data_IF_466199027910
#
_entry.id   IF_466199027910
#
_cell.length_a   1.000
_cell.length_b   1.000
_cell.length_c   1.000
_cell.angle_alpha   90.00
_cell.angle_beta   90.00
_cell.angle_gamma   90.00
#
_symmetry.space_group_name_H-M   'P 1'
#
loop_
_entity.id
_entity.type
_entity.pdbx_description
1 polymer ?
#
# COMPACT_ATOMS: atom_id res chain seq x y z
N UNK A 1 32.91 -12.81 1.29
CA UNK A 1 31.90 -11.04 1.22
C UNK A 1 31.69 -11.34 2.02
N UNK A 2 31.74 -11.54 3.67
CA UNK A 2 30.72 -11.61 4.66
C UNK A 2 29.84 -10.15 4.28
N UNK A 3 28.63 -10.84 4.72
CA UNK A 3 27.39 -9.25 5.02
C UNK A 3 27.44 -9.41 6.89
N UNK A 4 27.81 -8.99 7.32
CA UNK A 4 27.72 -9.55 9.01
C UNK A 4 26.30 -8.44 8.90
N UNK A 5 25.49 -8.94 9.64
CA UNK A 5 23.70 -8.98 9.89
C UNK A 5 24.18 -8.86 11.10
N UNK A 6 23.85 -7.45 11.95
CA UNK A 6 24.06 -8.06 13.31
C UNK A 6 22.27 -7.04 13.94
N UNK A 7 21.29 -8.34 14.15
CA UNK A 7 19.71 -8.04 14.58
C UNK A 7 20.19 -7.66 16.12
N UNK A 8 19.92 -6.70 16.62
CA UNK A 8 19.69 -6.48 18.27
C UNK A 8 18.21 -6.42 18.57
N UNK A 9 17.97 -7.17 19.75
CA UNK A 9 16.63 -7.29 20.03
C UNK A 9 16.40 -5.96 21.25
N UNK A 10 15.54 -5.07 21.47
CA UNK A 10 15.44 -4.62 22.27
C UNK A 10 13.73 -4.46 22.74
N UNK A 11 13.82 -5.11 23.81
CA UNK A 11 12.15 -5.01 25.05
C UNK A 11 12.23 -3.86 25.30
N UNK A 12 11.23 -2.88 24.47
CA UNK A 12 10.45 -1.48 25.29
C UNK A 12 9.18 -1.44 25.50
N UNK A 13 9.03 -1.55 26.86
CA UNK A 13 7.76 -1.38 27.57
C UNK A 13 6.02 -1.77 26.73
N UNK A 14 5.98 -3.07 27.25
CA UNK A 14 4.48 -3.27 26.80
C UNK A 14 3.80 -3.51 25.43
N UNK A 15 4.99 -3.11 24.48
CA UNK A 15 4.39 -3.16 23.27
C UNK A 15 6.01 -4.11 22.50
N UNK A 16 5.64 -5.19 21.56
CA UNK A 16 6.64 -6.06 20.96
C UNK A 16 6.53 -4.90 20.01
N UNK A 17 8.33 -4.46 19.66
CA UNK A 17 8.76 -4.00 18.64
C UNK A 17 9.98 -4.73 18.19
N UNK A 18 9.74 -5.02 16.54
CA UNK A 18 10.45 -5.47 15.67
C UNK A 18 12.08 -4.92 14.92
N UNK A 19 12.85 -4.73 14.95
CA UNK A 19 14.23 -4.49 14.68
C UNK A 19 14.97 -5.29 13.83
N UNK A 20 15.32 -4.85 12.90
CA UNK A 20 16.25 -5.75 11.54
C UNK A 20 17.07 -4.11 11.09
N UNK A 21 18.58 -4.93 10.69
CA UNK A 21 19.22 -3.85 10.63
C UNK A 21 19.89 -4.71 9.49
N UNK A 22 20.12 -3.44 8.24
CA UNK A 22 20.43 -4.34 7.64
C UNK A 22 22.58 -3.33 7.16
N UNK A 23 23.64 -3.95 7.13
CA UNK A 23 24.88 -3.24 7.10
C UNK A 23 25.55 -3.41 5.66
N UNK A 24 26.07 -2.29 5.19
CA UNK A 24 26.57 -2.74 3.72
C UNK A 24 27.84 -1.92 3.99
N UNK A 25 28.71 -2.93 3.90
CA UNK A 25 30.42 -2.47 3.57
C UNK A 25 31.28 -2.39 2.29
N UNK A 26 31.15 -1.51 2.08
CA UNK A 26 32.29 -1.13 0.54
C UNK A 26 33.21 -0.58 1.21
N UNK A 27 34.72 -1.07 0.71
CA UNK A 27 35.49 -0.28 1.03
C UNK A 27 35.60 0.89 -0.36
N UNK A 28 35.52 1.92 0.12
CA UNK A 28 35.73 3.35 -0.43
C UNK A 28 34.62 4.23 -0.43
N UNK A 29 33.26 3.75 0.19
CA UNK A 29 32.20 4.97 0.14
C UNK A 29 31.78 4.73 1.63
N UNK A 30 30.98 5.73 1.92
CA UNK A 30 30.12 5.78 3.29
C UNK A 30 29.20 4.82 3.50
N UNK A 31 29.42 4.15 4.85
CA UNK A 31 28.37 2.79 4.48
C UNK A 31 27.17 2.98 4.46
N UNK A 32 26.36 2.88 3.78
CA UNK A 32 25.19 3.30 3.58
C UNK A 32 24.52 1.98 4.70
N UNK A 33 23.73 2.21 5.93
CA UNK A 33 23.29 1.55 7.09
C UNK A 33 21.83 1.71 6.68
N UNK A 34 20.76 0.60 6.53
CA UNK A 34 19.66 0.43 6.16
C UNK A 34 18.77 -0.07 7.45
N UNK A 35 18.66 0.26 8.48
CA UNK A 35 17.62 -0.33 9.92
C UNK A 35 16.00 -0.07 8.96
N UNK A 36 15.55 -1.11 8.98
CA UNK A 36 14.08 -1.84 9.19
C UNK A 36 13.16 -1.85 10.45
N UNK A 37 12.19 -1.08 10.62
CA UNK A 37 11.62 -1.12 12.40
C UNK A 37 10.31 -1.43 12.24
N UNK A 38 9.77 -2.81 12.37
CA UNK A 38 8.33 -2.75 12.18
C UNK A 38 7.52 -3.33 13.29
N UNK A 39 6.74 -2.39 13.66
CA UNK A 39 5.94 -1.81 14.70
C UNK A 39 4.47 -2.54 13.98
N UNK A 40 3.52 -3.44 14.17
CA UNK A 40 2.41 -3.36 14.68
C UNK A 40 1.47 -2.80 15.79
N UNK A 41 0.69 -1.95 15.33
CA UNK A 41 -0.53 -1.41 16.09
C UNK A 41 -1.55 -2.02 15.91
N UNK A 42 -2.33 -2.92 16.74
CA UNK A 42 -3.57 -3.47 16.98
C UNK A 42 -4.03 -2.33 17.66
N UNK A 43 -5.00 -1.35 17.75
CA UNK A 43 -6.12 -0.68 18.26
C UNK A 43 -7.17 -1.50 18.84
N UNK A 44 -7.57 -1.75 20.16
CA UNK A 44 -8.79 -2.49 20.66
C UNK A 44 -10.30 -2.21 19.86
N UNK A 45 -10.30 -0.80 19.94
CA UNK A 45 -10.96 0.02 19.01
C UNK A 45 -11.64 -0.04 17.28
N UNK A 46 -10.95 -0.09 16.86
CA UNK A 46 -11.07 -0.55 15.31
C UNK A 46 -10.67 -1.50 14.66
N UNK A 47 -11.26 -2.16 13.75
CA UNK A 47 -10.74 -3.10 12.67
C UNK A 47 -9.66 -3.11 11.55
N UNK A 48 -9.05 -2.00 12.08
CA UNK A 48 -8.22 -1.43 11.12
C UNK A 48 -6.82 -1.42 11.80
N UNK A 49 -5.70 -1.92 11.16
CA UNK A 49 -4.09 -2.52 11.18
C UNK A 49 -3.80 -1.03 10.60
N UNK A 50 -3.17 -0.65 11.26
CA UNK A 50 -1.45 0.17 10.74
C UNK A 50 -0.64 -0.48 10.77
N UNK A 51 -0.36 -0.63 10.09
CA UNK A 51 1.24 -1.41 10.11
C UNK A 51 1.91 -0.29 10.11
N UNK A 52 3.31 -0.03 10.89
CA UNK A 52 4.04 1.37 10.58
C UNK A 52 5.78 0.13 10.43
N UNK A 53 6.06 0.99 9.36
CA UNK A 53 7.95 0.55 9.02
C UNK A 53 8.66 1.57 9.56
N UNK A 54 9.81 1.87 10.36
CA UNK A 54 10.77 3.31 10.79
C UNK A 54 11.79 2.62 9.88
N UNK A 55 11.98 3.22 8.47
CA UNK A 55 13.30 3.06 7.75
C UNK A 55 14.35 4.20 8.19
N UNK A 56 15.02 3.64 9.35
CA UNK A 56 16.48 4.59 9.35
C UNK A 56 17.74 4.48 8.32
N UNK A 57 17.91 5.58 8.02
CA UNK A 57 19.14 5.68 7.19
C UNK A 57 20.27 6.62 7.89
N UNK A 58 21.25 5.89 8.40
CA UNK A 58 22.21 6.58 9.09
C UNK A 58 22.64 8.00 8.31
N UNK A 59 23.41 8.59 8.59
CA UNK A 59 23.60 9.78 8.74
C UNK A 59 23.20 11.50 9.11
N UNK A 60 21.75 11.24 8.15
CA UNK A 60 20.67 12.16 8.71
C UNK A 60 19.82 11.43 9.10
N UNK A 61 18.72 11.85 10.37
CA UNK A 61 17.95 11.32 10.49
C UNK A 61 16.73 11.03 9.63
N UNK A 62 16.62 10.47 8.93
CA UNK A 62 15.19 10.14 8.31
C UNK A 62 14.46 9.22 8.68
N UNK A 63 13.51 9.82 8.94
CA UNK A 63 12.32 8.66 9.56
C UNK A 63 11.18 8.52 8.58
N UNK A 64 11.86 7.40 7.80
CA UNK A 64 10.34 7.08 6.72
C UNK A 64 9.35 6.64 7.89
N UNK A 65 8.45 7.15 7.96
CA UNK A 65 7.04 6.31 8.34
C UNK A 65 6.19 5.79 7.20
N UNK A 66 6.11 4.97 7.59
CA UNK A 66 5.28 3.66 6.72
C UNK A 66 3.67 4.05 7.06
N UNK A 67 3.17 4.46 6.31
CA UNK A 67 1.46 4.24 5.99
C UNK A 67 0.88 3.13 5.01
N UNK A 68 1.36 1.95 5.85
CA UNK A 68 0.23 0.99 5.32
C UNK A 68 -0.82 1.41 4.68
N UNK A 69 -1.03 1.44 3.35
CA UNK A 69 -1.99 2.16 2.51
C UNK A 69 -3.14 3.01 3.14
N UNK A 70 -3.95 4.13 2.83
CA UNK A 70 -4.24 4.60 4.03
C UNK A 70 -5.78 4.01 4.12
N UNK A 71 -6.22 3.40 4.71
CA UNK A 71 -7.28 2.62 4.78
C UNK A 71 -8.80 3.54 4.16
N UNK A 72 -8.87 3.07 3.23
CA UNK A 72 -10.06 3.91 2.53
C UNK A 72 -11.29 3.17 3.07
N UNK A 73 -12.51 4.19 3.40
CA UNK A 73 -13.70 2.99 3.45
C UNK A 73 -13.79 1.90 2.43
N UNK A 74 -13.63 0.18 2.78
CA UNK A 74 -14.06 -1.17 2.67
C UNK A 74 -13.39 -1.16 1.43
N UNK A 75 -12.03 -1.00 1.35
CA UNK A 75 -10.62 -1.20 1.08
C UNK A 75 -10.51 -1.21 -0.48
N UNK A 76 -10.51 -2.35 -1.30
CA UNK A 76 -10.19 -2.39 -2.54
C UNK A 76 -11.61 -1.75 -3.29
N UNK A 77 -12.76 -2.68 -2.96
CA UNK A 77 -14.07 -2.11 -3.72
C UNK A 77 -14.38 -0.74 -3.10
N UNK A 78 -13.90 0.11 -1.75
CA UNK A 78 -14.31 1.69 -2.12
C UNK A 78 -12.89 2.76 -3.25
N UNK A 79 -11.53 1.59 -3.39
CA UNK A 79 -10.88 2.17 -4.21
C UNK A 79 -11.58 2.28 -5.72
N UNK A 80 -12.48 0.78 -6.15
CA UNK A 80 -13.14 0.89 -7.08
C UNK A 80 -14.15 1.82 -7.36
N UNK A 81 -14.90 1.96 -6.49
CA UNK A 81 -16.08 2.66 -6.49
C UNK A 81 -15.92 4.32 -6.25
N UNK A 82 -14.60 4.99 -5.78
CA UNK A 82 -14.42 6.34 -5.87
C UNK A 82 -13.66 6.14 -7.55
N UNK A 83 -12.78 5.23 -7.86
CA UNK A 83 -12.53 5.79 -9.44
C UNK A 83 -13.29 5.88 -10.28
N UNK A 84 -14.16 4.77 -9.61
CA UNK A 84 -15.52 4.86 -10.92
C UNK A 84 -16.21 6.32 -11.45
N UNK A 85 -16.42 6.54 -9.93
CA UNK A 85 -17.29 7.97 -9.50
C UNK A 85 -16.15 8.88 -10.06
N UNK A 86 -14.69 8.97 -10.24
CA UNK A 86 -13.92 10.00 -10.45
C UNK A 86 -13.58 9.65 -12.13
N UNK A 87 -14.03 8.80 -12.66
CA UNK A 87 -13.28 8.93 -13.98
C UNK A 87 -13.55 10.02 -14.95
N UNK A 88 -14.28 10.89 -14.63
CA UNK A 88 -14.38 11.98 -15.26
C UNK A 88 -13.69 13.19 -14.98
N UNK A 89 -12.75 12.89 -13.63
CA UNK A 89 -12.09 14.31 -12.78
C UNK A 89 -11.27 13.33 -12.69
N UNK A 90 -10.06 12.65 -12.81
CA UNK A 90 -8.65 12.25 -13.23
C UNK A 90 -8.59 10.80 -12.02
N UNK A 91 -9.74 10.49 -11.88
CA UNK A 91 -9.59 9.01 -11.11
C UNK A 91 -9.73 9.06 -9.57
N UNK A 92 -9.09 8.23 -9.07
CA UNK A 92 -8.76 7.73 -7.88
C UNK A 92 -7.66 6.51 -7.31
N UNK A 93 -6.77 6.57 -7.53
CA UNK A 93 -5.94 5.59 -6.72
C UNK A 93 -4.94 5.48 -5.01
N UNK A 94 -4.81 4.36 -5.06
CA UNK A 94 -4.65 4.28 -3.18
C UNK A 94 -3.42 5.30 -2.37
N UNK A 95 -2.28 5.09 -3.33
CA UNK A 95 -0.80 5.59 -3.15
C UNK A 95 -1.22 6.90 -3.80
N UNK A 96 -1.91 7.05 -4.64
CA UNK A 96 -2.08 8.51 -5.23
C UNK A 96 -2.27 9.21 -4.11
N UNK A 97 -3.39 8.80 -2.92
CA UNK A 97 -4.22 9.26 -2.11
C UNK A 97 -3.53 9.95 -0.84
N UNK A 98 -2.38 8.45 -0.91
CA UNK A 98 -1.57 8.50 0.69
C UNK A 98 -0.29 9.99 0.23
N UNK A 99 0.22 9.93 -0.92
CA UNK A 99 0.92 10.79 -1.51
C UNK A 99 0.12 12.07 -1.39
N UNK A 100 -1.34 12.51 -1.50
CA UNK A 100 -1.94 14.26 -1.79
C UNK A 100 -2.32 13.94 0.08
N UNK A 101 -2.33 13.07 1.13
CA UNK A 101 -2.29 13.41 2.49
C UNK A 101 -1.38 13.70 3.08
N UNK A 102 -0.06 13.01 3.04
CA UNK A 102 1.00 13.41 3.37
C UNK A 102 1.83 14.75 3.01
N UNK A 103 1.13 15.25 1.69
CA UNK A 103 2.02 16.54 0.96
C UNK A 103 0.87 17.48 1.48
N UNK A 104 -0.14 17.71 1.58
CA UNK A 104 -1.54 18.51 1.25
C UNK A 104 -2.53 18.03 2.68
N UNK A 105 -3.34 17.61 2.50
CA UNK A 105 -4.35 17.00 3.56
C UNK A 105 -4.09 17.57 5.02
N UNK A 106 -2.80 16.62 5.35
CA UNK A 106 -2.44 16.50 7.13
C UNK A 106 -2.43 17.79 7.58
N UNK A 107 -2.96 18.26 8.98
CA UNK A 107 -2.63 19.38 9.03
C UNK A 107 -1.97 20.15 10.02
N UNK A 108 -0.82 19.49 10.45
CA UNK A 108 0.37 19.67 10.58
C UNK A 108 1.12 20.64 9.98
N UNK A 109 1.35 21.08 8.89
CA UNK A 109 1.53 22.35 8.33
C UNK A 109 0.66 23.19 7.43
N UNK A 110 1.00 24.13 7.25
CA UNK A 110 -0.51 25.03 6.73
C UNK A 110 0.15 25.32 5.25
N UNK A 111 -0.51 24.28 4.50
CA UNK A 111 -0.85 23.75 2.80
C UNK A 111 0.36 22.84 2.40
N UNK A 112 1.15 21.92 3.43
CA UNK A 112 2.56 21.48 3.19
C UNK A 112 2.07 19.77 3.66
N UNK A 113 0.99 19.55 3.89
CA UNK A 113 0.86 18.41 5.13
C UNK A 113 1.36 18.12 6.35
N UNK A 114 2.10 16.85 6.06
CA UNK A 114 3.12 16.85 6.97
C UNK A 114 4.23 17.41 6.91
N UNK A 115 4.84 17.93 5.67
CA UNK A 115 6.30 19.26 5.57
C UNK A 115 7.14 17.59 5.37
N UNK A 116 7.26 16.92 4.69
CA UNK A 116 8.44 16.08 4.77
C UNK A 116 9.18 16.20 3.46
N UNK A 117 10.83 15.78 3.70
CA UNK A 117 11.46 16.13 2.66
C UNK A 117 11.50 15.44 1.43
N UNK A 118 11.36 15.79 0.39
CA UNK A 118 11.68 15.42 -1.09
C UNK A 118 11.88 14.05 -1.14
N UNK A 119 13.33 13.48 -0.26
CA UNK A 119 13.41 12.25 -0.41
C UNK A 119 12.45 10.49 0.49
N UNK A 120 11.94 11.41 1.72
CA UNK A 120 10.98 10.91 2.15
C UNK A 120 9.49 10.37 1.15
N UNK A 121 9.04 11.67 0.52
CA UNK A 121 8.02 11.72 -0.53
C UNK A 121 8.20 10.84 -1.65
N UNK A 122 9.41 11.16 -2.23
CA UNK A 122 9.70 9.99 -3.32
C UNK A 122 9.67 8.69 -2.86
N UNK A 123 9.43 7.86 -1.68
CA UNK A 123 9.68 7.01 -0.95
C UNK A 123 7.92 6.25 -1.33
N UNK A 124 6.95 7.44 -1.12
CA UNK A 124 5.75 7.13 -1.85
C UNK A 124 5.29 6.90 -3.12
N UNK A 125 6.36 7.36 -3.59
CA UNK A 125 5.92 7.46 -5.35
C UNK A 125 6.04 5.95 -5.90
N UNK A 126 5.07 5.01 -5.81
CA UNK A 126 5.06 3.64 -6.43
C UNK A 126 4.77 3.94 -7.55
N UNK A 127 4.65 5.05 -8.17
CA UNK A 127 4.05 4.70 -9.59
C UNK A 127 4.48 6.26 -10.56
N UNK A 128 5.54 6.36 -10.74
CA UNK A 128 5.33 8.09 -11.34
C UNK A 128 4.94 8.09 -12.20
N UNK A 129 3.72 8.12 -12.75
CA UNK A 129 2.79 8.62 -14.01
C UNK A 129 1.80 9.42 -13.75
N UNK A 130 1.11 10.06 -14.16
CA UNK A 130 -0.43 10.51 -14.38
C UNK A 130 -1.42 9.87 -14.42
N UNK A 131 -2.58 9.37 -13.38
CA UNK A 131 -3.44 8.52 -14.01
C UNK A 131 -4.37 8.95 -15.14
N UNK A 132 -4.32 9.93 -15.52
CA UNK A 132 -5.43 10.59 -17.08
C UNK A 132 -3.95 10.18 -18.16
N UNK A 133 -3.03 9.84 -18.06
CA UNK A 133 -1.98 9.35 -19.26
C UNK A 133 -1.71 7.82 -18.94
N UNK A 134 -2.36 6.93 -18.03
CA UNK A 134 -2.23 5.82 -17.75
C UNK A 134 -3.73 4.92 -18.24
N UNK A 135 -4.65 5.44 -18.25
CA UNK A 135 -5.78 5.21 -19.00
C UNK A 135 -5.95 5.26 -20.57
N UNK A 136 -5.60 4.46 -21.57
CA UNK A 136 -5.89 4.31 -23.27
C UNK A 136 -6.93 3.67 -23.69
N UNK A 137 -8.03 2.77 -22.50
CA UNK A 137 -9.47 3.19 -23.26
C UNK A 137 -10.24 2.99 -21.79
N UNK A 138 -11.52 3.62 -21.90
CA UNK A 138 -12.25 4.22 -21.02
C UNK A 138 -13.43 3.08 -21.24
N UNK A 139 -13.57 2.18 -19.57
CA UNK A 139 -14.90 1.56 -20.39
C UNK A 139 -15.49 1.94 -20.19
N UNK A 140 -17.12 1.51 -21.23
CA UNK A 140 -18.12 2.10 -21.59
C UNK A 140 -18.83 2.24 -20.38
N UNK A 141 -19.96 3.31 -19.93
CA UNK A 141 -20.81 3.05 -19.19
C UNK A 141 -21.91 2.52 -19.60
N UNK A 142 -22.19 1.71 -18.64
CA UNK A 142 -23.55 1.15 -18.68
C UNK A 142 -24.62 1.29 -17.97
N UNK A 143 -25.08 1.89 -19.01
CA UNK A 143 -26.50 2.69 -18.71
C UNK A 143 -27.86 1.83 -18.38
N UNK A 144 -27.95 0.62 -18.69
CA UNK A 144 -29.26 -0.51 -18.19
C UNK A 144 -28.46 -1.27 -16.71
N UNK A 145 -27.43 -1.11 -16.15
CA UNK A 145 -26.59 -2.04 -14.57
C UNK A 145 -26.93 -0.82 -13.58
N UNK A 146 -27.69 -1.31 -12.60
CA UNK A 146 -27.58 -0.55 -11.24
C UNK A 146 -26.36 -0.62 -10.91
N UNK A 147 -25.55 -1.95 -10.71
CA UNK A 147 -24.34 -2.09 -10.67
C UNK A 147 -23.21 -2.05 -12.00
N UNK A 148 -22.00 -1.36 -11.32
CA UNK A 148 -20.49 -1.93 -11.85
C UNK A 148 -19.55 -3.32 -11.90
N UNK A 149 -19.17 -3.69 -13.06
CA UNK A 149 -18.32 -4.73 -13.26
C UNK A 149 -17.11 -4.42 -12.77
N UNK A 150 -16.61 -4.65 -11.50
CA UNK A 150 -15.25 -4.29 -10.60
C UNK A 150 -13.94 -4.51 -11.32
N UNK A 151 -14.21 -5.11 -12.18
CA UNK A 151 -12.50 -5.74 -12.87
C UNK A 151 -12.37 -4.72 -14.20
N UNK A 152 -13.23 -3.75 -14.10
CA UNK A 152 -13.25 -2.85 -15.87
C UNK A 152 -12.56 -1.88 -14.55
N UNK A 153 -13.28 -1.18 -13.51
CA UNK A 153 -13.09 0.19 -12.79
C UNK A 153 -11.84 0.03 -11.75
N UNK A 154 -10.61 -1.40 -11.85
CA UNK A 154 -9.67 -1.30 -10.70
C UNK A 154 -8.80 -0.06 -11.23
N UNK A 155 -8.32 0.69 -10.41
CA UNK A 155 -7.27 1.90 -10.75
C UNK A 155 -6.48 1.99 -11.98
N UNK A 156 -6.09 2.58 -12.98
CA UNK A 156 -4.98 2.93 -13.21
C UNK A 156 -3.82 3.25 -11.96
N UNK A 157 -2.41 2.89 -12.33
CA UNK A 157 -1.68 3.09 -10.92
C UNK A 157 -0.63 4.04 -11.09
N UNK A 158 -1.17 5.01 -10.44
CA UNK A 158 -0.70 6.55 -10.68
C UNK A 158 -0.41 7.80 -9.60
N UNK A 159 -0.52 8.68 -10.07
CA UNK A 159 -0.40 10.13 -9.41
C UNK A 159 -1.91 10.79 -10.04
N UNK A 160 -1.77 11.70 -8.91
CA UNK A 160 -3.05 12.83 -9.60
C UNK A 160 -2.87 13.70 -10.19
N UNK A 161 -3.38 14.25 -11.13
CA UNK A 161 -3.05 15.59 -11.97
C UNK A 161 -3.35 16.37 -10.95
N UNK A 162 -3.99 16.66 -10.10
CA UNK A 162 -3.91 17.25 -8.84
C UNK A 162 -3.20 17.85 -8.35
N UNK A 163 -2.07 16.65 -8.29
CA UNK A 163 -0.92 17.05 -7.29
C UNK A 163 0.34 17.02 -8.36
N UNK A 164 0.12 17.56 -9.22
CA UNK A 164 1.54 17.53 -10.22
C UNK A 164 2.18 18.79 -10.03
N UNK A 165 2.12 19.60 -9.16
CA UNK A 165 2.83 20.60 -8.72
C UNK A 165 3.63 19.77 -7.79
N UNK A 166 3.58 18.86 -6.49
CA UNK A 166 4.09 18.14 -5.42
C UNK A 166 4.96 17.35 -6.32
N UNK A 167 4.26 16.38 -7.35
CA UNK A 167 5.21 15.72 -7.97
C UNK A 167 6.71 16.51 -8.99
N UNK A 168 5.97 17.55 -9.49
CA UNK A 168 7.39 17.67 -10.08
C UNK A 168 8.24 18.74 -9.08
N UNK A 169 7.89 19.66 -8.06
CA UNK A 169 8.61 19.54 -6.75
C UNK A 169 9.79 18.53 -6.36
N UNK A 170 9.51 17.32 -5.98
CA UNK A 170 9.85 15.98 -6.02
C UNK A 170 10.96 15.74 -6.91
N UNK A 171 10.84 15.46 -8.01
CA UNK A 171 11.61 15.16 -9.24
C UNK A 171 12.53 15.98 -9.50
N UNK A 172 12.37 17.29 -9.52
CA UNK A 172 12.83 18.75 -9.74
C UNK A 172 14.44 18.44 -9.73
N UNK A 173 15.24 18.22 -8.79
CA UNK A 173 16.37 17.79 -9.13
C UNK A 173 17.30 16.71 -9.47
N UNK A 174 16.13 15.68 -10.46
CA UNK A 174 16.53 15.33 -11.32
C UNK A 174 16.90 15.14 -12.65
N UNK A 175 17.72 14.92 -13.50
CA UNK A 175 17.97 15.17 -14.89
C UNK A 175 16.99 14.99 -15.55
N UNK A 176 16.50 15.52 -17.02
CA UNK A 176 15.70 15.60 -17.78
C UNK A 176 15.59 13.52 -18.66
N UNK A 177 16.15 13.09 -18.43
CA UNK A 177 16.55 11.95 -19.10
C UNK A 177 15.97 11.02 -17.87
N UNK A 178 16.50 11.44 -16.71
CA UNK A 178 15.93 10.66 -15.68
C UNK A 178 14.28 10.92 -15.03
N UNK A 179 14.06 11.74 -15.36
CA UNK A 179 12.33 12.01 -15.39
C UNK A 179 11.54 11.32 -16.56
N UNK A 180 11.83 11.85 -17.72
CA UNK A 180 10.99 10.42 -19.02
C UNK A 180 11.73 9.21 -18.73
N UNK A 181 12.89 8.32 -18.15
CA UNK A 181 12.83 7.10 -17.92
C UNK A 181 11.72 7.08 -16.64
N UNK A 182 11.54 7.08 -15.81
CA UNK A 182 10.78 7.12 -14.67
C UNK A 182 9.19 7.26 -14.83
N UNK A 183 9.08 8.17 -15.52
CA UNK A 183 7.54 7.99 -16.20
C UNK A 183 7.64 7.20 -17.09
N UNK A 184 8.31 6.25 -17.94
CA UNK A 184 8.01 5.64 -18.75
C UNK A 184 6.78 4.58 -17.98
N UNK A 185 6.13 4.15 -18.98
CA UNK A 185 4.72 2.42 -18.94
C UNK A 185 4.56 1.90 -19.97
N UNK A 186 4.25 1.19 -19.80
CA UNK A 186 3.77 -0.06 -20.45
C UNK A 186 2.34 -0.83 -20.66
N UNK A 187 1.82 -1.29 -21.49
CA UNK A 187 0.14 -1.61 -21.45
C UNK A 187 0.21 -2.88 -20.86
N UNK A 188 -0.48 -2.99 -19.93
CA UNK A 188 -0.91 -4.47 -18.83
C UNK A 188 -2.08 -4.87 -18.98
N UNK A 189 -3.39 -4.00 -19.71
CA UNK A 189 -4.38 -4.27 -19.93
C UNK A 189 -5.31 -3.91 -21.28
N UNK A 190 -6.59 -4.06 -21.41
CA UNK A 190 -7.09 -3.32 -22.46
C UNK A 190 -7.56 -2.12 -22.16
N UNK A 191 -7.74 -1.58 -20.98
CA UNK A 191 -7.57 -0.37 -20.48
C UNK A 191 -6.34 1.07 -20.20
N UNK A 192 -5.69 -0.40 -19.67
CA UNK A 192 -4.69 0.57 -18.58
C UNK A 192 -3.09 0.38 -19.34
N UNK A 193 -2.14 1.50 -18.76
CA UNK A 193 -0.67 1.47 -18.54
C UNK A 193 -0.59 1.15 -16.95
N UNK A 194 1.12 0.61 -17.18
CA UNK A 194 1.72 0.28 -15.33
C UNK A 194 3.35 1.46 -15.82
N UNK A 195 3.66 1.98 -15.14
CA UNK A 195 4.96 2.33 -14.86
C UNK A 195 6.29 1.01 -14.80
N UNK A 196 7.39 1.68 -15.99
CA UNK A 196 8.21 0.47 -15.59
C UNK A 196 9.36 0.57 -14.42
N UNK A 197 9.48 2.07 -13.35
CA UNK A 197 10.44 2.19 -12.40
C UNK A 197 10.24 2.54 -11.34
N UNK A 198 10.80 2.31 -10.31
CA UNK A 198 10.24 3.53 -9.15
C UNK A 198 11.80 3.32 -8.39
N UNK A 199 11.82 4.67 -7.53
CA UNK A 199 12.53 4.74 -6.72
C UNK A 199 13.41 3.68 -6.06
N UNK A 200 14.63 3.73 -5.63
CA UNK A 200 15.08 2.44 -4.44
C UNK A 200 14.08 2.65 -3.39
N UNK A 201 13.75 3.60 -2.98
CA UNK A 201 12.87 3.82 -0.91
C UNK A 201 11.73 3.17 -1.79
N UNK A 202 10.81 3.76 -2.75
CA UNK A 202 9.72 2.99 -3.09
C UNK A 202 10.22 1.42 -3.14
N UNK A 203 10.87 1.02 -3.81
CA UNK A 203 11.15 -0.35 -3.99
C UNK A 203 11.36 -1.17 -2.41
N UNK A 204 12.34 -0.32 -1.78
CA UNK A 204 12.33 -0.61 -0.02
C UNK A 204 10.55 -1.05 0.24
N UNK A 205 10.03 -0.03 0.38
CA UNK A 205 9.00 -0.10 0.76
C UNK A 205 7.91 -0.88 0.27
N UNK A 206 7.88 -0.95 -0.92
CA UNK A 206 7.04 -2.27 -1.25
C UNK A 206 7.61 -3.29 -1.18
N UNK A 207 8.92 -3.79 -1.06
CA UNK A 207 9.10 -4.78 -0.99
C UNK A 207 9.30 -5.38 0.91
N UNK A 208 9.10 -4.43 1.68
CA UNK A 208 8.77 -4.49 3.57
C UNK A 208 6.92 -4.53 3.37
N UNK A 209 6.33 -4.14 2.58
CA UNK A 209 5.31 -4.40 2.56
C UNK A 209 4.57 -5.42 2.14
N UNK A 210 5.22 -6.06 1.22
CA UNK A 210 4.67 -6.87 0.52
C UNK A 210 5.07 -8.00 1.67
N UNK A 211 6.50 -8.61 2.24
CA UNK A 211 6.75 -9.51 3.03
C UNK A 211 5.52 -9.27 4.52
N UNK A 212 5.81 -7.95 5.14
CA UNK A 212 4.38 -7.23 5.92
C UNK A 212 2.96 -8.20 5.57
N UNK A 213 2.48 -7.94 4.79
CA UNK A 213 1.05 -8.50 4.06
C UNK A 213 1.29 -10.13 4.02
N UNK A 214 2.53 -10.63 3.62
CA UNK A 214 2.26 -12.28 3.52
C UNK A 214 2.46 -12.77 4.63
N UNK A 215 3.33 -12.50 5.45
CA UNK A 215 3.51 -13.13 6.71
C UNK A 215 2.55 -12.40 7.89
N UNK A 216 2.34 -11.43 8.55
CA UNK A 216 1.76 -10.44 9.37
C UNK A 216 0.43 -11.36 9.00
N UNK A 217 -0.63 -10.95 8.19
CA UNK A 217 -1.80 -11.50 7.62
C UNK A 217 -1.76 -12.68 7.76
N UNK A 218 -0.99 -13.33 7.80
CA UNK A 218 -0.69 -15.01 7.85
C UNK A 218 -0.96 -15.65 9.62
N UNK A 219 0.28 -14.73 10.38
CA UNK A 219 -0.13 -14.71 11.57
C UNK A 219 -1.21 -14.57 12.33
N UNK A 220 -2.00 -13.01 11.92
CA UNK A 220 -3.22 -13.11 12.34
C UNK A 220 -4.72 -13.97 11.98
N UNK A 221 -4.25 -14.30 10.72
CA UNK A 221 -5.63 -15.27 10.13
C UNK A 221 -5.11 -16.71 11.11
N UNK A 222 -3.74 -17.29 11.50
CA UNK A 222 -3.80 -18.44 12.78
C UNK A 222 -4.17 -17.97 13.67
N UNK A 223 -3.94 -16.74 14.63
CA UNK A 223 -4.14 -16.69 15.67
C UNK A 223 -5.74 -16.06 15.91
N UNK A 224 -6.48 -16.18 14.61
CA UNK A 224 -7.84 -15.81 14.73
C UNK A 224 -8.67 -16.95 14.13
N UNK A 225 -8.09 -18.26 14.15
CA UNK A 225 -8.41 -19.37 13.84
C UNK A 225 -9.20 -19.66 12.78
N UNK A 226 -8.60 -18.09 11.74
CA UNK A 226 -9.26 -17.87 10.52
C UNK A 226 -8.72 -18.87 9.23
N UNK A 227 -7.84 -19.41 9.40
CA UNK A 227 -6.77 -20.42 8.72
C UNK A 227 -5.95 -21.60 9.70
N UNK A 228 -6.50 -22.35 9.45
CA UNK A 228 -6.60 -23.90 10.15
C UNK A 228 -5.18 -24.59 9.38
N UNK A 229 -4.41 -25.42 10.17
CA UNK A 229 -3.43 -26.49 9.53
C UNK A 229 -4.13 -27.29 8.41
N UNK A 230 -5.68 -27.68 7.96
CA UNK A 230 -5.86 -28.11 7.24
C UNK A 230 -5.35 -27.29 6.16
N UNK A 231 -6.29 -25.98 5.84
CA UNK A 231 -6.03 -25.50 5.06
C UNK A 231 -4.59 -25.14 4.55
N UNK A 232 -3.29 -24.85 5.34
CA UNK A 232 -2.05 -24.30 4.91
C UNK A 232 -1.42 -25.75 4.22
N UNK A 233 -1.89 -27.34 4.86
CA UNK A 233 -1.61 -28.41 4.14
C UNK A 233 -1.75 -28.75 3.36
N UNK A 234 -3.36 -28.56 2.70
CA UNK A 234 -4.00 -28.74 1.62
C UNK A 234 -4.19 -27.79 0.23
N UNK A 235 -3.17 -26.62 0.80
CA UNK A 235 -2.63 -25.16 -0.31
C UNK A 235 -1.29 -24.62 -0.33
N UNK A 236 -0.95 -24.31 0.86
CA UNK A 236 0.32 -23.60 0.61
C UNK A 236 1.65 -24.41 0.56
N UNK A 237 0.88 -25.34 1.59
CA UNK A 237 2.12 -26.31 1.29
C UNK A 237 2.58 -27.01 0.75
N UNK A 238 1.57 -27.72 -0.12
CA UNK A 238 2.13 -28.43 -1.38
C UNK A 238 2.28 -27.51 -2.60
N UNK A 239 2.10 -25.96 -2.69
CA UNK A 239 2.95 -25.14 -3.47
C UNK A 239 4.75 -25.23 -3.01
N UNK A 240 4.81 -24.96 -2.03
CA UNK A 240 5.94 -24.23 -0.93
C UNK A 240 6.84 -26.27 -1.31
N UNK A 241 6.34 -27.10 -1.53
CA UNK A 241 6.89 -28.58 -1.78
C UNK A 241 7.55 -28.62 -3.17
N UNK A 242 6.83 -28.02 -3.49
CA UNK A 242 7.22 -28.30 -5.42
C UNK A 242 8.47 -26.80 -5.79
N UNK A 243 8.08 -26.05 -5.02
CA UNK A 243 9.83 -25.76 -4.96
C UNK A 243 11.16 -26.02 -5.19
N UNK A 244 11.71 -25.53 -6.12
CA UNK A 244 13.82 -25.89 -5.45
C UNK A 244 13.72 -25.31 -4.43
N UNK A 245 13.64 -25.03 -3.00
CA UNK A 245 14.46 -24.68 -1.92
C UNK A 245 15.40 -25.30 -1.48
N UNK A 246 16.63 -25.73 -1.39
CA UNK A 246 17.16 -26.21 -0.28
C UNK A 246 17.02 -25.63 1.29
N UNK A 247 16.41 -24.25 1.75
CA UNK A 247 16.06 -23.83 2.69
C UNK A 247 14.67 -24.26 3.38
N UNK A 248 13.83 -24.33 2.15
CA UNK A 248 12.78 -25.03 2.51
C UNK A 248 12.63 -26.83 2.91
N UNK A 249 13.49 -27.12 2.59
CA UNK A 249 13.93 -28.81 2.42
C UNK A 249 13.78 -28.97 3.73
N UNK A 250 15.17 -27.95 4.53
CA UNK A 250 15.81 -27.84 5.40
C UNK A 250 14.78 -27.38 7.09
N UNK A 251 13.69 -26.31 6.55
CA UNK A 251 12.88 -25.43 7.46
C UNK A 251 11.72 -25.52 7.97
N UNK A 252 10.94 -26.16 6.52
CA UNK A 252 9.53 -26.09 6.09
C UNK A 252 8.95 -27.15 7.16
N UNK A 253 8.88 -28.53 7.40
CA UNK A 253 8.38 -28.82 8.86
C UNK A 253 8.68 -28.37 9.93
N UNK A 254 9.69 -27.45 10.25
CA UNK A 254 9.62 -27.16 11.63
C UNK A 254 8.97 -25.80 11.83
N UNK A 255 8.87 -24.67 10.23
CA UNK A 255 7.75 -23.44 10.39
C UNK A 255 6.43 -24.59 10.66
N UNK A 256 6.23 -24.86 9.63
CA UNK A 256 4.51 -25.30 9.91
C UNK A 256 4.06 -26.04 11.16
N UNK A 257 5.03 -26.97 11.89
CA UNK A 257 4.92 -27.14 13.55
C UNK A 257 4.56 -25.92 14.24
N UNK A 258 5.94 -24.97 14.30
CA UNK A 258 5.89 -23.71 15.27
C UNK A 258 4.54 -22.79 14.49
N UNK A 259 4.08 -22.76 13.36
CA UNK A 259 3.53 -21.66 13.06
C UNK A 259 1.98 -22.05 13.69
N UNK A 260 1.44 -23.08 13.82
CA UNK A 260 0.52 -23.80 14.42
C UNK A 260 0.63 -24.71 15.47
N UNK A 261 1.19 -24.02 16.34
CA UNK A 261 1.39 -24.62 17.57
C UNK A 261 0.31 -24.06 18.75
N UNK A 262 -0.04 -24.60 19.25
CA UNK A 262 -0.77 -24.35 20.60
C UNK A 262 0.01 -23.07 21.67
N UNK A 263 1.29 -22.81 21.31
CA UNK A 263 2.01 -21.92 22.42
C UNK A 263 2.19 -20.35 20.89
N UNK A 264 1.84 -19.45 21.77
CA UNK A 264 2.03 -18.11 20.69
C UNK A 264 3.23 -17.66 20.69
N UNK A 265 4.21 -18.09 21.67
CA UNK A 265 5.65 -17.12 21.01
C UNK A 265 6.55 -18.53 20.08
N UNK A 266 6.12 -19.84 20.32
CA UNK A 266 6.57 -20.67 19.29
C UNK A 266 6.04 -20.31 17.45
N UNK A 267 4.72 -19.78 17.53
CA UNK A 267 4.40 -18.84 16.24
C UNK A 267 5.16 -17.37 15.97
N UNK A 268 5.10 -17.08 16.89
CA UNK A 268 6.13 -15.45 16.85
C UNK A 268 7.30 -16.01 16.14
N UNK A 269 8.07 -17.16 16.79
CA UNK A 269 9.11 -16.89 16.70
C UNK A 269 9.58 -17.27 14.84
N UNK A 270 8.31 -18.61 14.61
CA UNK A 270 8.33 -18.89 13.16
C UNK A 270 8.26 -17.78 11.96
N UNK A 271 7.11 -16.76 12.42
CA UNK A 271 7.25 -15.58 12.12
C UNK A 271 8.57 -14.48 12.04
N UNK A 272 8.82 -14.40 12.76
CA UNK A 272 9.92 -13.62 12.69
C UNK A 272 11.25 -14.34 12.02
N UNK A 273 11.35 -15.42 11.85
CA UNK A 273 12.41 -16.39 10.94
C UNK A 273 12.02 -16.30 9.83
N UNK A 274 10.75 -16.35 9.15
CA UNK A 274 10.24 -15.97 7.56
C UNK A 274 10.85 -14.34 7.54
N UNK A 275 9.94 -13.66 8.49
CA UNK A 275 10.61 -11.88 8.06
C UNK A 275 12.17 -12.12 8.31
N UNK A 276 12.76 -12.51 8.67
CA UNK A 276 14.44 -12.16 8.82
C UNK A 276 15.04 -12.99 7.81
N UNK A 277 14.45 -13.75 7.06
CA UNK A 277 15.00 -14.71 5.86
C UNK A 277 14.57 -14.41 4.70
N UNK A 278 13.93 -13.38 4.66
CA UNK A 278 13.41 -12.27 3.41
C UNK A 278 14.18 -11.20 3.60
N UNK A 279 14.38 -10.66 4.93
CA UNK A 279 15.26 -9.27 4.82
C UNK A 279 16.47 -9.78 4.75
N UNK A 280 17.48 -10.67 5.22
CA UNK A 280 18.56 -11.22 4.65
C UNK A 280 18.88 -11.62 3.13
N UNK A 281 17.81 -12.15 2.63
CA UNK A 281 18.04 -12.41 1.15
C UNK A 281 18.12 -11.53 0.05
N UNK A 282 17.22 -10.44 0.78
CA UNK A 282 17.24 -9.07 -0.24
C UNK A 282 18.46 -8.67 -0.43
N UNK A 283 18.40 -8.17 -2.29
CA UNK A 283 19.52 -7.72 -2.85
C UNK A 283 19.27 -6.25 -3.31
N UNK A 284 20.30 -5.56 -3.25
CA UNK A 284 20.48 -4.19 -4.28
C UNK A 284 20.54 -4.74 -6.04
N UNK A 285 19.79 -4.63 -6.83
CA UNK A 285 20.25 -4.72 -7.99
C UNK A 285 19.80 -3.43 -8.88
N UNK A 286 20.63 -3.72 -10.33
CA UNK A 286 20.54 -2.60 -11.30
C UNK A 286 19.43 -2.62 -11.91
N UNK A 287 18.58 -1.82 -11.94
CA UNK A 287 16.97 -1.57 -12.87
C UNK A 287 17.12 -1.26 -13.79
N UNK A 288 17.64 -0.23 -14.13
CA UNK A 288 17.86 0.35 -15.37
C UNK A 288 19.87 1.36 -15.20
N UNK A 289 20.53 0.90 -16.04
CA UNK A 289 22.11 1.41 -15.92
C UNK A 289 21.74 2.82 -17.11
N UNK A 290 20.83 3.13 -17.47
CA UNK A 290 20.74 4.67 -18.46
C UNK A 290 20.18 5.49 -17.31
N UNK A 291 19.75 5.54 -15.70
CA UNK A 291 19.52 6.38 -14.64
C UNK A 291 21.11 6.90 -14.85
N UNK A 292 20.46 8.18 -14.85
CA UNK A 292 22.11 9.37 -14.24
C UNK A 292 22.17 8.98 -12.37
N UNK A 293 20.93 9.67 -11.79
CA UNK A 293 20.79 9.54 -10.45
C UNK A 293 20.62 7.72 -9.93
N UNK A 294 21.60 7.93 -9.20
CA UNK A 294 22.08 6.27 -8.15
C UNK A 294 20.68 5.59 -7.74
N UNK A 295 19.80 6.56 -6.84
CA UNK A 295 18.42 6.34 -6.29
C UNK A 295 17.40 5.83 -7.29
N UNK A 296 17.52 6.10 -8.72
CA UNK A 296 17.21 5.76 -9.53
C UNK A 296 17.59 4.38 -10.73
N UNK A 297 18.72 4.19 -10.57
CA UNK A 297 19.68 3.52 -11.24
C UNK A 297 19.21 1.63 -10.47
N UNK A 298 19.25 1.74 -9.28
CA UNK A 298 19.14 0.61 -8.34
C UNK A 298 18.00 0.22 -7.69
N UNK A 299 17.42 -0.44 -7.62
CA UNK A 299 16.16 -1.33 -6.74
C UNK A 299 16.30 -2.63 -5.78
N UNK A 300 15.77 -2.95 -5.02
CA UNK A 300 15.62 -3.76 -4.16
C UNK A 300 14.70 -5.33 -4.92
N UNK A 301 15.70 -6.13 -4.99
CA UNK A 301 14.78 -7.77 -5.73
C UNK A 301 15.59 -8.79 -4.12
N UNK A 302 14.46 -9.96 -4.21
CA UNK A 302 14.39 -11.18 -3.46
C UNK A 302 15.15 -11.69 -4.75
N UNK A 303 16.11 -12.80 -4.38
CA UNK A 303 16.39 -13.96 -5.59
C UNK A 303 15.40 -15.27 -5.40
N UNK A 304 15.13 -15.33 -6.78
CA UNK A 304 13.95 -16.14 -7.85
C UNK A 304 13.23 -17.48 -6.56
N UNK A 305 14.40 -17.73 -5.90
CA UNK A 305 13.64 -18.91 -4.53
C UNK A 305 12.95 -18.32 -3.52
N UNK A 306 13.16 -17.05 -3.09
CA UNK A 306 12.58 -16.49 -1.96
C UNK A 306 11.59 -15.39 -2.64
N UNK A 307 11.52 -14.62 -3.93
CA UNK A 307 10.46 -14.53 -4.33
C UNK A 307 9.50 -15.24 -4.35
N UNK A 308 9.44 -16.63 -4.79
CA UNK A 308 8.26 -17.48 -4.49
C UNK A 308 8.05 -18.19 -3.92
N UNK A 309 8.71 -18.29 -2.72
CA UNK A 309 8.14 -18.16 -1.42
C UNK A 309 7.03 -17.58 -1.15
N UNK A 310 7.76 -15.71 -1.25
CA UNK A 310 6.53 -15.02 -0.94
C UNK A 310 5.77 -14.98 -1.46
N UNK A 311 5.85 -14.80 -2.60
CA UNK A 311 4.60 -14.86 -3.68
C UNK A 311 3.51 -16.07 -3.25
N UNK A 312 4.24 -17.47 -3.29
CA UNK A 312 3.16 -18.44 -2.22
C UNK A 312 2.26 -18.08 -1.03
N UNK A 313 3.18 -17.44 -0.36
CA UNK A 313 2.54 -16.91 1.09
C UNK A 313 1.49 -15.95 0.55
N UNK A 314 1.64 -15.02 0.06
CA UNK A 314 0.88 -13.73 -0.43
C UNK A 314 -0.46 -14.46 -1.27
N UNK A 315 -0.37 -15.61 -2.09
CA UNK A 315 -1.44 -16.46 -3.06
C UNK A 315 -2.19 -16.81 -2.23
N UNK A 316 -1.76 -17.66 -0.71
CA UNK A 316 -2.69 -18.48 -0.05
C UNK A 316 -3.05 -17.81 1.15
N UNK A 317 -3.18 -16.32 1.56
CA UNK A 317 -3.17 -15.09 2.55
C UNK A 317 -4.72 -14.97 1.59
N UNK A 318 -4.08 -14.05 0.02
CA UNK A 318 -4.86 -13.82 -0.47
C UNK A 318 -6.60 -14.53 -1.03
N UNK A 319 -6.38 -16.00 -1.00
CA UNK A 319 -7.47 -16.53 -1.65
C UNK A 319 -7.74 -17.22 -0.31
N UNK A 320 -7.55 -17.25 0.81
CA UNK A 320 -8.26 -17.67 2.17
C UNK A 320 -8.79 -16.38 2.89
N UNK A 321 -8.29 -15.10 2.83
CA UNK A 321 -8.90 -14.17 3.52
C UNK A 321 -9.77 -13.33 2.98
N UNK A 322 -8.94 -12.55 1.54
CA UNK A 322 -9.41 -12.05 0.85
C UNK A 322 -10.67 -12.04 0.41
N UNK A 323 -10.61 -13.38 -1.00
CA UNK A 323 -11.36 -14.00 -1.72
C UNK A 323 -12.38 -14.78 -1.12
N UNK A 324 -12.52 -15.17 0.37
CA UNK A 324 -13.97 -15.65 1.00
C UNK A 324 -14.91 -15.07 0.22
N UNK A 325 -16.16 -15.61 -0.05
CA UNK A 325 -17.20 -15.48 -0.34
C UNK A 325 -18.08 -14.06 0.51
N UNK A 326 -17.97 -14.33 2.31
CA UNK A 326 -18.49 -13.43 2.44
C UNK A 326 -17.41 -11.90 2.89
N UNK A 327 -16.39 -12.32 2.89
CA UNK A 327 -15.62 -10.73 2.47
C UNK A 327 -15.94 -9.53 1.14
N UNK A 328 -16.31 -10.28 -0.09
CA UNK A 328 -16.80 -9.96 -1.37
C UNK A 328 -17.86 -9.71 -1.25
N UNK A 329 -19.01 -9.99 -0.24
CA UNK A 329 -20.14 -9.47 0.07
C UNK A 329 -20.13 -8.03 0.45
N UNK A 330 -19.33 -8.26 1.78
CA UNK A 330 -18.76 -7.36 2.41
C UNK A 330 -18.22 -5.28 1.57
N UNK A 331 -17.44 -6.12 0.63
CA UNK A 331 -16.58 -5.21 -0.58
C UNK A 331 -17.90 -4.52 -1.50
N UNK A 332 -18.51 -5.38 -1.69
CA UNK A 332 -19.63 -5.36 -2.96
C UNK A 332 -20.67 -4.19 -2.12
N UNK A 333 -20.88 -4.39 -0.69
CA UNK A 333 -21.77 -3.51 -0.45
C UNK A 333 -21.18 -2.07 0.17
N UNK A 334 -20.19 -2.11 0.43
CA UNK A 334 -19.28 -1.14 0.67
C UNK A 334 -18.69 -0.44 -0.83
N UNK A 335 -18.73 -0.90 -1.42
CA UNK A 335 -18.45 -0.28 -3.17
C UNK A 335 -19.75 0.40 -3.17
N UNK A 336 -21.02 -0.35 -3.50
CA UNK A 336 -22.23 0.44 -3.93
C UNK A 336 -22.79 1.45 -2.85
N UNK A 337 -22.35 1.91 -1.81
CA UNK A 337 -22.77 2.53 -0.48
C UNK A 337 -21.99 3.77 -0.62
N UNK A 338 -20.56 3.79 -1.26
CA UNK A 338 -19.99 4.57 -1.51
C UNK A 338 -20.07 5.60 -2.75
N UNK A 339 -20.83 4.75 -3.91
CA UNK A 339 -21.28 5.18 -4.73
C UNK A 339 -22.87 6.33 -4.30
N UNK A 340 -23.43 5.88 -3.95
CA UNK A 340 -24.47 6.36 -3.03
C UNK A 340 -23.85 7.60 -2.79
N UNK A 341 -23.02 7.45 -1.65
CA UNK A 341 -22.78 8.65 -1.23
C UNK A 341 -22.34 10.01 -1.67
N UNK A 342 -21.12 9.24 -2.61
CA UNK A 342 -20.60 9.91 -3.65
C UNK A 342 -21.77 11.06 -4.34
N UNK A 343 -22.74 10.09 -4.77
CA UNK A 343 -23.04 11.03 -5.86
C UNK A 343 -24.46 11.50 -5.56
N UNK A 344 -25.09 11.55 -3.87
CA UNK A 344 -25.57 12.39 -2.97
C UNK A 344 -24.86 13.81 -2.40
N UNK A 345 -23.87 13.49 -2.52
CA UNK A 345 -22.53 14.80 -2.24
C UNK A 345 -22.45 15.35 -3.12
N UNK A 346 -22.38 15.03 -4.35
CA UNK A 346 -22.60 15.55 -5.62
C UNK A 346 -23.10 16.77 -6.03
N UNK A 347 -24.66 16.24 -5.85
CA UNK A 347 -25.79 16.20 -6.33
C UNK A 347 -26.06 17.87 -5.52
N UNK A 348 -25.53 17.97 -4.00
CA UNK A 348 -26.04 18.77 -3.34
C UNK A 348 -24.69 19.38 -2.59
N UNK A 349 -23.71 19.88 -3.05
CA UNK A 349 -22.44 19.97 -2.08
C UNK A 349 -22.55 20.39 -0.56
N UNK A 350 -23.48 21.54 -1.07
CA UNK A 350 -23.45 22.94 -0.08
C UNK A 350 -24.83 22.66 0.92
N UNK A 351 -25.77 21.57 1.05
CA UNK A 351 -26.66 21.28 2.30
C UNK A 351 -25.98 20.09 2.85
N UNK A 352 -25.42 19.25 2.18
CA UNK A 352 -24.92 17.99 2.35
C UNK A 352 -23.55 17.40 3.02
N UNK A 353 -22.67 18.13 2.67
CA UNK A 353 -21.39 18.10 3.18
C UNK A 353 -21.10 18.82 4.07
N UNK A 354 -20.18 18.31 5.58
CA UNK A 354 -19.64 18.93 6.40
C UNK A 354 -19.15 20.68 6.04
N UNK A 355 -18.97 22.00 6.71
CA UNK A 355 -18.93 23.24 6.46
C UNK A 355 -17.13 23.27 6.18
N UNK A 356 -16.85 22.48 7.25
CA UNK A 356 -15.15 22.78 6.85
C UNK A 356 -15.06 21.94 5.07
N UNK A 357 -15.57 20.94 4.51
CA UNK A 357 -15.36 20.47 3.56
C UNK A 357 -16.55 21.59 2.50
N UNK A 358 -17.10 21.89 2.80
CA UNK A 358 -18.38 22.72 2.08
C UNK A 358 -17.21 24.07 1.74
N UNK A 359 -16.49 24.60 2.26
CA UNK A 359 -15.76 26.02 2.64
C UNK A 359 -14.80 25.52 1.22
N UNK A 360 -14.05 24.22 1.11
CA UNK A 360 -12.86 23.58 0.52
C UNK A 360 -13.59 23.01 -1.07
N UNK A 361 -14.66 23.15 -1.03
CA UNK A 361 -15.87 22.58 -2.20
C UNK A 361 -15.54 23.80 -3.00
N UNK A 362 -16.30 24.61 -2.66
CA UNK A 362 -16.77 25.84 -2.57
C UNK A 362 -15.43 26.78 -3.46
N UNK A 363 -14.55 27.05 -2.83
CA UNK A 363 -13.43 27.26 -3.22
C UNK A 363 -12.65 26.74 -4.10
N UNK A 364 -12.41 25.11 -4.04
CA UNK A 364 -12.35 24.85 -5.79
C UNK A 364 -12.89 25.05 -6.87
N UNK A 365 -14.41 25.08 -6.63
CA UNK A 365 -15.18 25.66 -7.68
C UNK A 365 -15.54 27.19 -7.82
N UNK A 366 -15.44 27.93 -7.18
CA UNK A 366 -14.70 29.38 -7.75
C UNK A 366 -14.02 29.39 -8.36
N UNK A 367 -12.82 28.50 -8.14
CA UNK A 367 -11.15 28.84 -8.84
C UNK A 367 -11.36 28.40 -10.36
N UNK A 368 -12.19 27.60 -10.62
CA UNK A 368 -12.30 26.33 -11.74
C UNK A 368 -11.36 25.42 -11.78
N UNK A 369 -11.45 24.69 -10.44
CA UNK A 369 -10.21 23.36 -10.03
C UNK A 369 -11.29 22.77 -9.60
N UNK A 370 -10.61 21.43 -9.69
CA UNK A 370 -11.85 19.91 -9.97
C UNK A 370 -12.75 19.86 -8.29
N UNK A 371 -13.67 20.43 -8.22
CA UNK A 371 -14.11 20.79 -7.02
C UNK A 371 -14.65 18.79 -6.34
N UNK A 372 -14.80 17.89 -7.50
CA UNK A 372 -15.06 16.55 -7.35
C UNK A 372 -13.82 15.62 -6.47
N UNK A 373 -12.45 16.12 -6.92
CA UNK A 373 -11.67 15.68 -5.62
C UNK A 373 -11.87 16.19 -4.26
N UNK A 374 -12.26 17.31 -3.68
CA UNK A 374 -12.58 17.59 -2.50
C UNK A 374 -13.90 16.15 -1.83
N UNK A 375 -15.05 16.22 -2.50
CA UNK A 375 -16.13 15.09 -2.21
C UNK A 375 -15.00 14.03 -1.81
N UNK A 376 -14.39 13.16 -3.03
CA UNK A 376 -13.84 12.36 -2.91
C UNK A 376 -12.20 12.00 -2.06
N UNK A 377 -11.85 13.06 -1.23
CA UNK A 377 -11.06 13.41 -0.21
C UNK A 377 -12.04 13.08 0.95
N UNK A 378 -13.14 13.39 0.90
CA UNK A 378 -13.50 13.18 2.20
C UNK A 378 -14.23 11.97 2.37
N UNK A 379 -14.49 11.86 1.28
CA UNK A 379 -15.18 10.28 1.46
C UNK A 379 -14.14 9.19 1.77
N UNK A 380 -12.65 9.30 0.92
CA UNK A 380 -11.65 8.86 1.21
C UNK A 380 -10.94 8.64 2.40
N UNK A 381 -10.80 9.71 3.39
CA UNK A 381 -10.75 9.67 4.40
C UNK A 381 -11.87 9.37 5.45
N UNK A 382 -12.93 8.93 5.03
CA UNK A 382 -14.06 8.00 6.03
C UNK A 382 -13.55 6.64 6.74
N UNK A 383 -13.62 6.53 8.06
CA UNK A 383 -13.67 5.17 8.54
C UNK A 383 -14.92 4.11 8.18
N UNK A 384 -15.05 2.56 7.59
CA UNK A 384 -16.06 2.41 7.53
C UNK A 384 -17.27 2.32 7.76
N UNK A 385 -17.00 2.45 9.81
CA UNK A 385 -18.18 2.63 10.79
C UNK A 385 -18.58 4.29 10.39
N UNK A 386 -17.79 5.33 10.00
CA UNK A 386 -18.53 6.36 9.66
C UNK A 386 -19.32 6.63 8.27
N UNK A 387 -18.40 5.89 7.39
CA UNK A 387 -19.21 6.05 5.62
C UNK A 387 -20.77 5.10 6.27
N UNK A 388 -20.66 4.12 6.67
CA UNK A 388 -21.80 3.10 7.09
C UNK A 388 -23.03 3.85 8.09
N UNK A 389 -22.56 4.53 8.96
CA UNK A 389 -23.32 5.40 9.74
C UNK A 389 -23.91 6.77 8.91
N UNK A 390 -22.75 7.36 8.12
CA UNK A 390 -23.11 8.69 7.51
C UNK A 390 -24.62 7.88 6.16
N UNK A 391 -24.53 6.59 5.95
CA UNK A 391 -25.14 5.83 4.97
C UNK A 391 -26.42 5.82 5.47
N UNK A 392 -26.64 5.11 6.89
CA UNK A 392 -27.58 5.17 7.23
C UNK A 392 -28.90 6.59 7.51
N UNK A 393 -27.85 7.59 8.02
CA UNK A 393 -28.58 8.49 8.38
C UNK A 393 -29.34 8.79 7.10
N UNK A 394 -28.82 8.89 5.98
CA UNK A 394 -29.16 9.57 4.19
C UNK A 394 -30.18 9.02 3.73
N UNK A 395 -30.20 7.39 3.55
CA UNK A 395 -30.59 6.92 2.75
C UNK A 395 -31.82 5.94 3.40
N UNK A 396 -31.18 5.55 5.08
CA UNK A 396 -32.43 4.72 5.34
C UNK A 396 -33.26 5.50 6.08
N UNK A 397 -34.83 5.05 6.79
CA UNK A 397 -35.49 5.47 7.63
C UNK A 397 -35.29 5.12 8.73
N UNK A 398 -34.80 6.57 9.69
CA UNK A 398 -34.44 6.28 11.09
C UNK A 398 -36.06 5.55 11.72
N UNK A 399 -36.09 4.11 12.26
CA UNK A 399 -36.68 3.80 12.74
C UNK A 399 -36.96 3.87 14.30
#
# INVERSE_FOLDING_TARGET
MLICILVYFYKVNVNISWVATMEYHHRHTPSLFYIFHFESYTSSISHTQSNYILIYLSNKRYIFIFFSGCPFPFGHGGEIALNYMMRDHGGFEGNAQTLRIVSKLEPYSNGYGMNLTRRTLLGFIKYPAFIDDLWHTIPPKSEQRSFIKADHWRPAKGLYQDDKDIFDWIIDPLSNNDKQLLSSHYKVDEFRAKTHYKSIDSAIMELADDIAYAVHDLEDAIATEVLTLADWQNHALVQLQELDSAWLTTHLSSITARLFSHHEYERKDAIGELVNTFIINAKLIVQNADFESEILQYTVSLPDEFAEILNVLKHFVFKRLIREPKMQQVEFKGQNLLIELFSAFASDPMRLLPETTQDMWLNAHQQEDNAMRIICDYLAGMSDEYAYKTYQRLFLPTS
#
